data_IF_733167278146
#
_entry.id   IF_733167278146
#
_cell.length_a   1.000
_cell.length_b   1.000
_cell.length_c   1.000
_cell.angle_alpha   90.00
_cell.angle_beta   90.00
_cell.angle_gamma   90.00
#
_symmetry.space_group_name_H-M   'P 1'
#
loop_
_entity.id
_entity.type
_entity.pdbx_description
1 polymer ?
#
# COMPACT_ATOMS: atom_id res chain seq x y z
N UNK A 1 -4.70 23.34 2.79
CA UNK A 1 -5.94 23.94 3.34
C UNK A 1 -6.22 22.86 4.71
N UNK A 2 -5.91 21.82 4.96
CA UNK A 2 -6.90 20.66 5.67
C UNK A 2 -5.90 20.59 7.56
N UNK A 3 -5.00 21.59 7.76
CA UNK A 3 -4.35 21.53 9.31
C UNK A 3 -5.66 21.93 9.89
N UNK A 4 -6.31 22.74 10.01
CA UNK A 4 -7.09 23.57 10.80
C UNK A 4 -8.20 22.44 11.38
N UNK A 5 -9.02 21.58 10.43
CA UNK A 5 -9.80 20.57 10.60
C UNK A 5 -9.37 19.45 12.10
N UNK A 6 -8.44 18.79 11.81
CA UNK A 6 -7.92 17.84 12.73
C UNK A 6 -7.86 18.16 13.96
N UNK A 7 -7.58 19.41 14.49
CA UNK A 7 -6.94 20.60 15.29
C UNK A 7 -7.98 20.22 16.55
N UNK A 8 -9.18 20.93 15.27
CA UNK A 8 -10.37 21.80 16.68
C UNK A 8 -11.13 20.22 16.89
N UNK A 9 -11.04 19.00 16.61
CA UNK A 9 -12.22 17.78 16.78
C UNK A 9 -11.03 17.44 18.16
N UNK A 10 -9.44 17.47 18.15
CA UNK A 10 -8.76 17.01 19.27
C UNK A 10 -9.14 18.24 20.55
N UNK A 11 -9.19 19.95 20.17
CA UNK A 11 -9.45 20.41 21.53
C UNK A 11 -11.26 20.03 21.83
N UNK A 12 -11.69 19.44 20.91
CA UNK A 12 -13.41 19.66 21.50
C UNK A 12 -13.35 18.05 22.40
N UNK A 13 -13.01 17.19 22.24
CA UNK A 13 -12.29 15.91 22.99
C UNK A 13 -11.67 16.28 24.43
N UNK A 14 -10.76 17.39 24.31
CA UNK A 14 -10.07 17.71 25.95
C UNK A 14 -10.89 18.93 26.42
N UNK A 15 -11.80 19.77 25.74
CA UNK A 15 -12.24 20.05 26.52
C UNK A 15 -13.93 19.67 27.05
N UNK A 16 -14.10 18.97 26.82
CA UNK A 16 -15.31 17.60 27.05
C UNK A 16 -14.36 17.22 28.15
N UNK A 17 -13.46 16.37 27.89
CA UNK A 17 -12.84 16.05 29.60
C UNK A 17 -12.27 16.99 30.71
N UNK A 18 -11.90 18.18 30.18
CA UNK A 18 -11.28 19.52 31.10
C UNK A 18 -12.82 19.12 32.21
N UNK A 19 -14.16 19.76 31.46
CA UNK A 19 -14.99 19.61 32.31
C UNK A 19 -15.66 18.74 33.15
N UNK A 20 -15.00 17.48 32.92
CA UNK A 20 -15.22 16.48 33.85
C UNK A 20 -14.58 16.80 34.95
N UNK A 21 -12.92 17.04 34.47
CA UNK A 21 -12.10 17.45 36.14
C UNK A 21 -12.66 18.68 37.03
N UNK A 22 -13.35 19.56 36.46
CA UNK A 22 -13.86 20.47 37.42
C UNK A 22 -15.05 19.94 38.12
N UNK A 23 -16.24 19.11 37.70
CA UNK A 23 -17.71 18.90 37.80
C UNK A 23 -17.67 17.55 39.16
N UNK A 24 -17.35 17.53 40.22
CA UNK A 24 -18.16 17.06 41.40
C UNK A 24 -19.27 17.26 40.64
N UNK A 25 -19.87 16.28 39.59
CA UNK A 25 -21.17 16.23 39.35
C UNK A 25 -22.07 15.91 40.40
N UNK A 26 -23.27 16.93 40.86
CA UNK A 26 -23.91 16.92 41.79
C UNK A 26 -24.68 15.67 41.27
N UNK A 27 -25.23 15.18 42.33
CA UNK A 27 -26.07 13.71 41.97
C UNK A 27 -27.11 13.87 41.59
N UNK A 28 -27.51 13.91 39.90
CA UNK A 28 -28.06 13.49 39.13
C UNK A 28 -29.64 12.50 39.43
N UNK A 29 -30.80 13.30 39.30
CA UNK A 29 -32.01 12.18 39.54
C UNK A 29 -31.58 10.96 38.88
N UNK A 30 -32.22 9.91 39.09
CA UNK A 30 -31.94 8.46 38.62
C UNK A 30 -32.60 8.80 37.36
N UNK A 31 -33.44 9.02 37.17
CA UNK A 31 -34.43 8.93 35.70
C UNK A 31 -33.70 9.61 34.77
N UNK A 32 -32.20 10.56 34.39
CA UNK A 32 -32.07 10.26 33.62
C UNK A 32 -30.63 9.43 32.73
N UNK A 33 -30.77 8.43 33.97
CA UNK A 33 -29.42 7.42 33.58
C UNK A 33 -30.08 6.47 32.17
N UNK A 34 -29.42 6.28 31.62
CA UNK A 34 -29.48 5.37 30.44
C UNK A 34 -29.22 3.73 30.75
N UNK A 35 -30.78 2.87 31.19
CA UNK A 35 -31.07 1.91 31.41
C UNK A 35 -30.82 0.24 30.23
N UNK A 36 -30.43 1.05 28.83
CA UNK A 36 -30.24 0.22 27.86
C UNK A 36 -28.94 -0.93 28.10
N UNK A 37 -29.27 -2.19 27.47
CA UNK A 37 -28.50 -2.84 27.59
C UNK A 37 -26.82 -2.31 27.01
N UNK A 38 -26.94 -1.81 26.55
CA UNK A 38 -25.95 -1.26 24.91
C UNK A 38 -24.71 -0.70 26.11
N UNK A 39 -26.06 0.19 27.01
CA UNK A 39 -24.97 1.27 28.10
C UNK A 39 -24.47 0.94 28.78
N UNK A 40 -24.76 0.04 29.55
CA UNK A 40 -24.70 -0.79 30.44
C UNK A 40 -23.34 -1.55 30.01
N UNK A 41 -23.18 -2.62 29.29
CA UNK A 41 -22.20 -2.89 28.57
C UNK A 41 -21.22 -2.07 28.39
N UNK A 42 -21.31 -0.83 27.67
CA UNK A 42 -20.18 0.17 27.01
C UNK A 42 -19.52 0.69 28.52
N UNK A 43 -20.23 0.43 29.53
CA UNK A 43 -19.91 1.40 30.71
C UNK A 43 -19.29 0.43 31.55
N UNK A 44 -19.26 -0.92 31.05
CA UNK A 44 -18.52 -2.20 31.52
C UNK A 44 -17.05 -1.90 31.10
N UNK A 45 -17.27 -1.80 29.75
CA UNK A 45 -16.56 -2.07 29.08
C UNK A 45 -14.95 -0.81 29.02
N UNK A 46 -15.66 0.29 29.31
CA UNK A 46 -14.67 1.59 29.98
C UNK A 46 -13.91 1.23 31.02
N UNK A 47 -14.94 0.76 32.35
CA UNK A 47 -14.56 0.11 33.42
C UNK A 47 -13.49 -0.32 33.62
N UNK A 48 -13.11 -1.54 32.60
CA UNK A 48 -12.25 -2.75 32.63
C UNK A 48 -11.33 -1.97 32.27
N UNK A 49 -11.09 -0.95 31.65
CA UNK A 49 -9.94 -0.74 31.09
C UNK A 49 -9.03 0.64 31.82
N UNK A 50 -9.91 1.15 32.59
CA UNK A 50 -9.85 1.89 33.45
C UNK A 50 -8.57 2.06 34.55
N UNK A 51 -7.47 2.61 34.85
CA UNK A 51 -6.59 2.07 36.15
C UNK A 51 -6.72 2.90 37.46
N UNK A 52 -5.81 2.59 38.24
CA UNK A 52 -6.02 2.95 39.62
C UNK A 52 -6.03 4.73 40.22
N UNK A 53 -5.05 5.23 38.88
CA UNK A 53 -4.27 6.65 39.07
C UNK A 53 -6.28 7.89 39.17
N UNK A 54 -5.74 8.89 39.70
CA UNK A 54 -6.56 9.68 39.73
C UNK A 54 -6.61 10.92 38.67
N UNK A 55 -7.58 11.01 37.43
CA UNK A 55 -7.66 11.57 36.00
C UNK A 55 -6.53 13.29 36.25
N UNK A 56 -6.30 13.69 37.87
CA UNK A 56 -6.02 14.86 37.77
C UNK A 56 -4.42 14.60 37.89
N UNK A 57 -3.78 13.77 38.02
CA UNK A 57 -2.83 13.14 38.49
C UNK A 57 -2.03 12.28 37.65
N UNK A 58 -2.66 11.68 36.91
CA UNK A 58 -2.35 10.69 35.70
C UNK A 58 -3.58 10.14 34.82
N UNK A 59 -3.53 11.33 33.51
CA UNK A 59 -5.36 10.89 33.03
C UNK A 59 -5.04 9.65 32.26
N UNK A 60 -3.69 9.69 31.10
CA UNK A 60 -3.25 8.47 31.06
C UNK A 60 -3.40 6.97 31.35
N UNK A 61 -2.95 6.86 32.53
CA UNK A 61 -3.03 5.78 33.75
C UNK A 61 -4.68 5.52 34.38
N UNK A 62 -5.19 6.39 34.47
CA UNK A 62 -6.35 6.72 34.90
C UNK A 62 -7.59 6.53 33.76
N UNK A 63 -7.73 6.02 32.80
CA UNK A 63 -8.55 6.00 30.99
C UNK A 63 -7.87 4.84 30.88
N UNK A 64 -6.76 4.18 30.68
CA UNK A 64 -5.62 3.14 30.14
C UNK A 64 -5.05 2.03 30.78
N UNK A 65 -4.83 2.29 32.09
CA UNK A 65 -4.13 2.17 33.12
C UNK A 65 -3.92 0.56 33.31
N UNK A 66 -5.39 0.04 32.71
CA UNK A 66 -5.53 -1.58 32.48
C UNK A 66 -5.79 -2.16 31.46
N UNK A 67 -5.86 -0.94 30.47
CA UNK A 67 -5.30 -1.59 29.13
C UNK A 67 -4.27 -2.38 28.19
N UNK A 68 -4.12 -3.00 27.93
CA UNK A 68 -3.21 -4.02 27.90
C UNK A 68 -2.72 -3.89 26.48
N UNK A 69 -2.94 -2.74 25.45
CA UNK A 69 -2.34 -2.70 24.32
C UNK A 69 -3.27 -3.71 23.37
N UNK A 70 -3.93 -5.02 23.98
CA UNK A 70 -4.29 -6.25 22.90
C UNK A 70 -5.95 -6.01 22.82
N UNK A 71 -6.07 -5.27 23.73
CA UNK A 71 -7.90 -4.58 23.82
C UNK A 71 -7.97 -3.30 22.93
N UNK A 72 -7.13 -2.64 22.36
CA UNK A 72 -7.66 -2.02 21.23
C UNK A 72 -7.57 -2.49 19.68
N UNK A 73 -7.09 -3.99 19.91
CA UNK A 73 -6.89 -4.73 18.64
C UNK A 73 -7.38 -6.49 18.85
N UNK A 74 -8.21 -6.56 19.85
CA UNK A 74 -9.12 -7.48 18.88
C UNK A 74 -10.13 -7.49 18.49
N UNK A 75 -9.80 -7.54 17.07
CA UNK A 75 -9.98 -7.27 15.54
C UNK A 75 -11.33 -6.86 15.56
N UNK A 76 -11.68 -5.16 15.65
CA UNK A 76 -13.34 -4.98 15.88
C UNK A 76 -14.37 -6.08 15.52
N UNK A 77 -14.94 -6.62 16.34
CA UNK A 77 -16.46 -7.65 15.99
C UNK A 77 -17.03 -7.37 14.64
N UNK A 78 -16.89 -6.23 14.34
CA UNK A 78 -17.49 -5.63 13.49
C UNK A 78 -16.90 -5.70 11.90
N UNK A 79 -16.11 -5.71 12.11
CA UNK A 79 -14.88 -6.26 10.98
C UNK A 79 -14.99 -7.16 10.73
N UNK A 80 -14.21 -8.06 11.28
CA UNK A 80 -14.50 -9.72 11.63
C UNK A 80 -15.69 -10.35 11.07
N UNK A 81 -16.79 -9.75 11.98
CA UNK A 81 -18.22 -10.69 11.53
C UNK A 81 -18.51 -9.79 10.38
N UNK A 82 -18.41 -8.88 10.04
CA UNK A 82 -18.90 -8.31 8.64
C UNK A 82 -17.97 -8.46 7.24
N UNK A 83 -16.92 -9.28 7.51
CA UNK A 83 -15.93 -10.04 6.64
C UNK A 83 -16.80 -11.64 6.31
N UNK A 84 -16.82 -11.92 7.94
CA UNK A 84 -17.39 -13.34 7.47
C UNK A 84 -18.65 -13.78 6.93
N UNK A 85 -19.91 -12.31 7.95
CA UNK A 85 -21.31 -12.28 6.84
C UNK A 85 -21.30 -12.13 5.45
N UNK A 86 -20.31 -11.42 4.93
CA UNK A 86 -20.06 -11.89 3.90
C UNK A 86 -19.31 -12.73 3.07
N UNK A 87 -18.28 -13.23 3.47
CA UNK A 87 -17.40 -14.28 2.98
C UNK A 87 -18.61 -15.79 2.55
N UNK A 88 -19.55 -16.06 4.26
CA UNK A 88 -20.74 -16.52 4.70
C UNK A 88 -21.57 -16.43 3.27
N UNK A 89 -22.03 -15.13 3.10
CA UNK A 89 -23.16 -15.30 1.92
C UNK A 89 -22.72 -15.76 0.26
N UNK A 90 -21.12 -15.09 0.41
CA UNK A 90 -20.33 -15.40 -1.41
C UNK A 90 -20.57 -16.73 -1.27
N UNK A 91 -20.01 -17.58 -0.63
CA UNK A 91 -19.47 -19.11 -0.75
C UNK A 91 -20.72 -20.21 -0.55
N UNK A 92 -22.09 -19.58 -0.12
CA UNK A 92 -23.16 -20.09 -0.44
C UNK A 92 -23.54 -19.64 -1.92
N UNK A 93 -23.73 -18.53 -2.53
CA UNK A 93 -23.99 -17.91 -3.70
C UNK A 93 -23.95 -18.58 -4.89
N UNK A 94 -24.70 -19.09 -5.13
CA UNK A 94 -24.78 -19.78 -6.80
C UNK A 94 -25.00 -18.83 -7.88
N UNK A 95 -23.92 -19.16 -8.81
CA UNK A 95 -24.08 -17.86 -9.99
C UNK A 95 -24.42 -18.91 -11.33
N UNK A 96 -26.09 -18.59 -12.06
CA UNK A 96 -25.63 -19.46 -13.16
C UNK A 96 -25.15 -18.86 -14.54
N UNK A 97 -24.66 -19.55 -15.33
CA UNK A 97 -23.71 -19.18 -16.28
C UNK A 97 -24.54 -18.45 -17.80
N UNK A 98 -24.20 -17.19 -17.52
CA UNK A 98 -24.69 -16.26 -18.43
C UNK A 98 -23.74 -15.60 -18.89
N UNK A 99 -23.68 -14.74 -20.68
CA UNK A 99 -23.07 -14.32 -21.24
C UNK A 99 -22.60 -12.71 -21.06
N UNK A 100 -23.73 -12.25 -20.32
CA UNK A 100 -23.34 -11.08 -19.60
C UNK A 100 -23.61 -10.48 -17.51
N UNK A 101 -23.06 -11.59 -17.07
CA UNK A 101 -22.67 -11.76 -15.53
C UNK A 101 -22.53 -10.29 -15.44
N UNK A 102 -24.02 -9.58 -14.24
CA UNK A 102 -23.87 -8.92 -13.29
C UNK A 102 -23.00 -8.55 -12.44
N UNK A 103 -22.80 -7.36 -11.23
CA UNK A 103 -21.77 -7.16 -10.56
C UNK A 103 -21.54 -8.28 -9.59
N UNK A 104 -22.52 -8.56 -9.06
CA UNK A 104 -23.24 -9.42 -7.66
C UNK A 104 -22.36 -10.70 -8.38
N UNK A 105 -23.18 -11.20 -9.66
CA UNK A 105 -22.17 -12.37 -10.31
C UNK A 105 -20.57 -12.24 -10.39
N UNK A 106 -20.21 -11.13 -11.14
CA UNK A 106 -18.78 -10.89 -11.11
C UNK A 106 -17.75 -10.92 -9.76
N UNK A 107 -18.83 -10.52 -8.69
CA UNK A 107 -18.58 -10.71 -7.10
C UNK A 107 -18.03 -12.14 -6.65
N UNK A 108 -19.34 -12.76 -6.62
CA UNK A 108 -19.23 -14.17 -6.60
C UNK A 108 -18.29 -15.09 -7.40
N UNK A 109 -18.11 -15.20 -8.59
CA UNK A 109 -17.17 -15.64 -9.27
C UNK A 109 -15.61 -15.06 -8.95
N UNK A 110 -14.84 -14.01 -8.44
CA UNK A 110 -13.98 -13.59 -7.98
C UNK A 110 -13.93 -14.00 -6.48
N UNK A 111 -14.66 -14.27 -5.58
CA UNK A 111 -14.38 -15.00 -4.55
C UNK A 111 -14.25 -16.33 -4.52
N UNK A 112 -14.97 -16.95 -5.07
CA UNK A 112 -14.57 -18.51 -5.28
C UNK A 112 -13.70 -18.84 -5.77
N UNK A 113 -13.47 -18.88 -7.01
CA UNK A 113 -12.16 -18.23 -7.52
C UNK A 113 -10.87 -17.87 -7.29
N UNK A 114 -11.21 -17.30 -6.19
CA UNK A 114 -9.76 -17.15 -5.18
C UNK A 114 -9.73 -17.95 -4.20
N UNK A 115 -11.37 -18.36 -3.54
CA UNK A 115 -11.11 -19.51 -2.42
C UNK A 115 -11.03 -21.25 -2.65
N UNK A 116 -11.63 -21.20 -3.65
CA UNK A 116 -11.38 -22.85 -4.38
C UNK A 116 -10.41 -23.27 -5.33
N UNK A 117 -9.79 -22.01 -5.50
CA UNK A 117 -8.25 -22.45 -6.34
C UNK A 117 -6.84 -21.88 -5.52
N UNK A 118 -7.04 -21.78 -4.08
CA UNK A 118 -5.91 -21.26 -3.55
C UNK A 118 -4.52 -22.40 -3.07
N UNK A 119 -4.95 -23.70 -3.54
CA UNK A 119 -4.53 -24.21 -2.95
C UNK A 119 -3.83 -25.40 -3.72
N UNK A 120 -4.36 -24.64 -5.15
CA UNK A 120 -3.72 -25.57 -6.39
C UNK A 120 -2.42 -24.66 -6.83
N UNK A 121 -1.51 -24.83 -6.61
CA UNK A 121 -0.26 -24.27 -6.68
C UNK A 121 0.31 -24.05 -7.81
N UNK A 122 -0.30 -25.91 -8.81
CA UNK A 122 0.19 -25.02 -10.17
C UNK A 122 -0.73 -24.75 -10.80
N UNK A 123 -1.78 -24.86 -10.83
CA UNK A 123 -2.75 -23.37 -11.85
C UNK A 123 -2.13 -21.77 -11.03
N UNK A 124 -1.74 -21.65 -9.86
CA UNK A 124 -0.95 -20.04 -9.20
C UNK A 124 0.37 -19.79 -10.28
N UNK A 125 0.64 -20.95 -10.13
CA UNK A 125 2.39 -20.83 -10.71
C UNK A 125 2.12 -20.64 -12.60
N UNK A 126 1.11 -21.41 -13.49
CA UNK A 126 0.56 -21.18 -14.65
C UNK A 126 -0.17 -19.53 -14.65
N UNK A 127 -0.68 -19.17 -13.74
CA UNK A 127 -1.55 -18.01 -13.57
C UNK A 127 -0.02 -16.79 -13.71
N UNK A 128 0.69 -16.94 -12.50
CA UNK A 128 1.51 -15.87 -12.38
C UNK A 128 2.47 -15.78 -13.82
N UNK A 129 2.67 -16.84 -14.40
CA UNK A 129 3.61 -17.34 -15.83
C UNK A 129 2.82 -16.70 -16.85
N UNK A 130 1.53 -16.58 -16.93
CA UNK A 130 0.71 -16.55 -18.16
C UNK A 130 0.55 -14.48 -18.05
N UNK A 131 -0.06 -14.18 -16.46
CA UNK A 131 0.26 -13.00 -16.56
C UNK A 131 1.47 -12.04 -17.06
N UNK A 132 2.86 -12.61 -16.58
CA UNK A 132 4.41 -12.06 -16.73
C UNK A 132 3.96 -12.43 -18.89
N UNK A 133 3.68 -12.96 -18.60
CA UNK A 133 3.91 -13.49 -20.47
C UNK A 133 2.81 -12.37 -21.24
N UNK A 134 1.62 -12.22 -20.83
CA UNK A 134 1.07 -11.00 -20.76
C UNK A 134 2.11 -9.63 -20.77
N UNK A 135 2.54 -9.23 -19.98
CA UNK A 135 3.15 -8.06 -19.95
C UNK A 135 4.75 -8.09 -20.62
N UNK A 136 5.07 -9.16 -21.46
CA UNK A 136 5.87 -9.64 -22.57
C UNK A 136 7.08 -9.80 -21.08
N UNK A 137 7.21 -10.21 -19.88
CA UNK A 137 8.12 -10.52 -19.09
C UNK A 137 7.70 -11.85 -18.93
N UNK A 138 7.88 -12.85 -19.19
CA UNK A 138 6.70 -14.12 -19.47
C UNK A 138 8.35 -14.93 -18.94
N UNK A 139 9.76 -14.70 -19.85
CA UNK A 139 10.82 -15.22 -19.56
C UNK A 139 11.83 -13.89 -18.20
N UNK A 140 11.57 -14.03 -17.42
CA UNK A 140 12.67 -13.62 -16.24
C UNK A 140 13.72 -14.01 -16.90
N UNK A 141 14.84 -12.76 -16.65
CA UNK A 141 16.25 -12.90 -17.11
C UNK A 141 17.31 -14.25 -16.55
N UNK A 142 16.39 -14.78 -15.47
CA UNK A 142 17.23 -16.23 -14.42
C UNK A 142 16.60 -17.31 -15.17
N UNK A 143 15.57 -17.25 -15.77
CA UNK A 143 15.53 -18.60 -16.93
C UNK A 143 15.90 -19.17 -17.36
N UNK A 144 16.27 -20.59 -17.50
CA UNK A 144 17.17 -21.39 -18.36
C UNK A 144 17.25 -21.11 -19.93
N UNK A 145 15.73 -20.94 -20.19
CA UNK A 145 15.08 -20.48 -21.72
C UNK A 145 15.11 -19.09 -22.23
N UNK A 146 15.89 -18.01 -21.33
CA UNK A 146 15.80 -16.50 -21.62
C UNK A 146 16.66 -16.49 -22.52
N UNK A 147 15.82 -15.72 -23.62
CA UNK A 147 16.48 -15.92 -25.11
C UNK A 147 17.43 -15.28 -25.32
N UNK A 148 18.26 -15.88 -25.79
CA UNK A 148 19.88 -15.55 -26.65
C UNK A 148 19.76 -14.43 -27.49
N UNK A 149 18.75 -13.69 -27.60
CA UNK A 149 18.79 -12.36 -28.77
C UNK A 149 19.46 -11.25 -28.01
N UNK A 150 18.80 -9.64 -28.59
CA UNK A 150 19.33 -9.02 -28.20
C UNK A 150 18.95 -8.36 -27.40
N UNK A 151 19.55 -8.40 -26.05
CA UNK A 151 18.52 -7.91 -24.71
C UNK A 151 18.07 -6.47 -24.82
N UNK A 152 16.75 -6.25 -24.64
CA UNK A 152 16.22 -4.71 -24.51
C UNK A 152 16.54 -4.23 -23.73
N UNK A 153 17.26 -2.74 -24.06
CA UNK A 153 17.65 -2.03 -22.77
C UNK A 153 16.25 -1.36 -21.67
N UNK A 154 16.69 -0.76 -20.63
CA UNK A 154 15.98 -0.95 -19.70
C UNK A 154 14.82 0.13 -20.50
N UNK A 155 14.67 1.34 -21.12
CA UNK A 155 13.83 2.41 -21.75
C UNK A 155 12.91 1.52 -22.54
N UNK A 156 13.27 0.51 -23.68
CA UNK A 156 12.13 -0.48 -24.55
C UNK A 156 11.59 -1.26 -23.21
N UNK A 157 11.96 -1.92 -22.25
CA UNK A 157 11.71 -2.56 -21.39
C UNK A 157 10.23 -1.91 -20.73
N UNK A 158 10.55 -0.68 -20.27
CA UNK A 158 9.19 0.12 -19.15
C UNK A 158 8.24 0.89 -20.58
N UNK A 159 8.53 0.84 -21.35
CA UNK A 159 7.62 1.25 -22.59
C UNK A 159 6.72 -0.10 -22.90
N UNK A 160 7.27 -1.27 -22.99
CA UNK A 160 6.14 -2.63 -22.55
C UNK A 160 5.73 -2.91 -21.51
N UNK A 161 6.25 -2.69 -20.26
CA UNK A 161 5.66 -2.69 -18.77
C UNK A 161 5.05 -1.79 -17.98
N UNK A 162 5.40 -0.40 -18.54
CA UNK A 162 4.60 0.78 -17.83
C UNK A 162 6.08 1.44 -16.94
N UNK A 163 5.37 2.39 -16.30
CA UNK A 163 6.29 3.62 -15.59
C UNK A 163 6.99 3.40 -14.50
N UNK A 164 6.61 1.87 -13.91
CA UNK A 164 7.39 1.48 -12.36
C UNK A 164 8.93 0.17 -13.05
N UNK A 165 9.39 0.72 -11.74
CA UNK A 165 9.86 1.77 -10.64
C UNK A 165 10.02 2.96 -10.82
N UNK A 166 10.17 3.36 -11.90
CA UNK A 166 10.98 4.64 -12.09
C UNK A 166 9.88 6.12 -11.75
N UNK A 167 8.58 5.67 -12.35
CA UNK A 167 7.96 6.76 -11.51
C UNK A 167 5.92 6.16 -11.56
N UNK A 168 5.58 7.29 -10.77
CA UNK A 168 4.14 6.65 -10.38
C UNK A 168 3.19 8.18 -11.36
N UNK A 169 2.31 7.90 -11.57
CA UNK A 169 1.15 8.75 -11.99
C UNK A 169 -0.14 8.60 -12.10
N UNK A 170 -0.84 9.65 -11.67
CA UNK A 170 -1.91 9.66 -11.34
C UNK A 170 -3.33 10.56 -12.30
N UNK A 171 -4.31 10.44 -12.53
CA UNK A 171 -5.01 11.29 -12.94
C UNK A 171 -6.15 12.11 -11.93
N UNK A 172 -5.89 13.39 -12.09
CA UNK A 172 -7.21 13.88 -11.18
C UNK A 172 -7.63 15.11 -11.88
N UNK A 173 -9.05 15.18 -11.22
CA UNK A 173 -9.50 17.03 -11.28
C UNK A 173 -9.00 17.87 -10.62
N UNK A 174 -8.37 18.67 -11.07
CA UNK A 174 -7.89 19.73 -10.37
C UNK A 174 -9.43 21.03 -11.23
N UNK A 175 -10.00 21.09 -10.56
CA UNK A 175 -10.87 22.50 -10.37
C UNK A 175 -11.81 21.91 -11.46
N UNK A 176 -11.51 22.32 -13.24
CA UNK A 176 -12.28 21.97 -14.20
C UNK A 176 -12.01 21.54 -15.61
N UNK A 177 -10.65 21.27 -14.68
CA UNK A 177 -9.40 20.11 -16.06
C UNK A 177 -9.16 19.07 -15.54
N UNK A 178 -8.98 17.59 -16.48
CA UNK A 178 -8.20 16.64 -15.51
C UNK A 178 -6.41 17.38 -15.93
N UNK A 179 -5.88 16.87 -14.94
CA UNK A 179 -4.29 16.88 -14.80
C UNK A 179 -3.61 16.11 -14.34
N UNK A 180 -2.63 15.22 -15.11
CA UNK A 180 -1.86 14.24 -15.65
C UNK A 180 -0.49 14.59 -13.64
N UNK A 181 -0.60 13.93 -12.64
CA UNK A 181 0.25 14.30 -11.63
C UNK A 181 1.30 13.58 -11.86
N UNK A 182 2.73 13.36 -11.75
CA UNK A 182 3.74 12.38 -11.81
C UNK A 182 4.47 12.56 -10.28
N UNK A 183 4.87 11.04 -10.13
CA UNK A 183 5.63 11.53 -8.51
C UNK A 183 6.59 10.21 -8.40
N UNK A 184 7.47 10.49 -7.98
CA UNK A 184 8.38 9.59 -7.35
C UNK A 184 7.29 8.77 -7.00
N UNK A 185 7.65 7.06 -7.39
CA UNK A 185 7.16 5.81 -6.65
C UNK A 185 7.62 6.10 -4.96
N UNK A 186 7.11 5.52 -4.32
CA UNK A 186 6.70 5.43 -2.30
C UNK A 186 7.38 3.94 -2.35
N UNK A 187 8.05 3.68 -1.04
CA UNK A 187 7.84 2.25 -0.92
C UNK A 187 9.19 1.06 -1.77
N UNK A 188 9.81 1.71 -2.89
CA UNK A 188 10.88 1.56 -3.75
C UNK A 188 11.85 0.21 -2.83
N UNK A 189 12.03 0.33 -1.85
CA UNK A 189 12.76 -0.47 -1.16
C UNK A 189 12.30 -0.63 -0.05
N UNK A 190 12.55 -2.23 1.02
CA UNK A 190 11.80 -2.48 2.18
C UNK A 190 11.95 -1.82 3.34
N UNK A 191 12.04 -0.81 3.34
CA UNK A 191 12.55 0.57 4.58
C UNK A 191 11.36 0.46 5.52
N UNK A 192 11.57 0.05 6.92
CA UNK A 192 10.67 0.24 7.49
C UNK A 192 10.71 1.67 8.53
N UNK A 193 9.76 2.69 7.27
CA UNK A 193 10.05 3.98 8.08
C UNK A 193 8.42 4.29 8.72
N UNK A 194 7.90 3.72 8.97
CA UNK A 194 6.23 4.05 9.60
C UNK A 194 7.52 4.55 11.01
N UNK A 195 7.22 5.43 10.39
CA UNK A 195 8.56 6.75 11.60
C UNK A 195 6.96 8.10 13.01
N UNK A 196 6.80 7.01 13.23
CA UNK A 196 5.96 8.16 14.08
C UNK A 196 6.66 8.12 15.65
N UNK A 197 6.91 7.27 16.27
CA UNK A 197 8.11 7.44 17.74
C UNK A 197 9.65 6.63 17.62
N UNK A 198 9.96 7.78 18.30
CA UNK A 198 11.31 8.31 18.38
C UNK A 198 11.67 7.20 19.38
N UNK A 199 11.77 6.32 20.06
CA UNK A 199 12.17 5.15 20.99
C UNK A 199 12.31 3.31 20.70
N UNK A 200 13.42 3.06 19.97
CA UNK A 200 13.98 2.09 20.55
C UNK A 200 15.40 2.06 19.50
N UNK A 201 16.59 1.28 20.31
CA UNK A 201 17.89 1.24 20.32
C UNK A 201 18.71 0.49 19.22
N UNK A 202 17.68 -0.25 18.45
CA UNK A 202 18.30 -1.37 17.47
C UNK A 202 16.79 -1.60 15.98
N UNK A 203 17.64 -0.28 15.45
CA UNK A 203 16.53 -0.19 14.35
C UNK A 203 17.71 -1.15 13.32
N UNK A 204 18.67 -1.01 13.32
CA UNK A 204 19.84 -1.67 12.44
C UNK A 204 20.21 -3.20 12.45
N UNK A 205 19.75 -3.50 13.95
CA UNK A 205 19.44 -5.27 13.38
C UNK A 205 17.79 -5.47 12.60
N UNK A 206 16.72 -4.60 12.74
CA UNK A 206 15.63 -4.49 12.40
C UNK A 206 16.03 -4.44 10.75
N UNK A 207 16.54 -3.97 10.33
CA UNK A 207 16.22 -3.18 8.77
C UNK A 207 17.31 -4.49 8.73
N UNK A 208 18.64 -4.86 8.82
CA UNK A 208 18.99 -5.89 8.40
C UNK A 208 18.00 -7.72 8.68
N UNK A 209 17.49 -7.76 9.44
CA UNK A 209 16.36 -8.79 9.29
C UNK A 209 15.67 -8.33 8.21
N UNK A 210 15.09 -7.06 7.77
CA UNK A 210 13.90 -6.97 7.28
C UNK A 210 14.77 -7.42 4.77
N UNK A 211 16.02 -7.00 4.96
CA UNK A 211 16.95 -6.87 3.67
C UNK A 211 16.83 -8.36 3.68
N UNK A 212 17.11 -9.08 4.66
CA UNK A 212 17.72 -10.57 4.56
C UNK A 212 16.30 -11.38 4.00
N UNK A 213 14.84 -11.17 4.79
CA UNK A 213 13.73 -11.34 4.63
C UNK A 213 13.45 -11.45 3.33
N UNK A 214 13.66 -10.37 2.72
CA UNK A 214 13.41 -9.90 1.20
C UNK A 214 14.65 -9.84 0.10
N UNK A 215 15.47 -10.38 0.72
CA UNK A 215 16.61 -11.68 -0.23
C UNK A 215 16.08 -12.93 -0.01
N UNK A 216 15.67 -13.42 0.76
CA UNK A 216 14.87 -14.59 0.97
C UNK A 216 13.88 -14.81 -0.09
N UNK A 217 12.74 -13.65 0.04
CA UNK A 217 11.27 -13.14 -1.04
C UNK A 217 11.83 -13.46 -2.44
N UNK A 218 12.95 -12.69 -2.69
CA UNK A 218 13.15 -12.52 -4.07
C UNK A 218 14.31 -13.70 -4.75
N UNK A 219 14.70 -14.47 -3.99
CA UNK A 219 15.53 -16.06 -4.45
C UNK A 219 14.23 -16.85 -4.23
N UNK A 220 13.43 -16.96 -3.59
CA UNK A 220 12.45 -17.98 -3.54
C UNK A 220 11.44 -17.62 -4.73
N UNK A 221 11.14 -16.34 -5.28
CA UNK A 221 10.04 -16.18 -6.06
C UNK A 221 10.71 -16.55 -7.40
N UNK A 222 12.23 -16.09 -7.68
CA UNK A 222 13.02 -16.94 -9.10
C UNK A 222 13.35 -18.67 -8.94
N UNK A 223 13.20 -19.30 -7.73
CA UNK A 223 13.07 -20.53 -7.79
C UNK A 223 11.93 -21.04 -8.42
N UNK A 224 10.52 -19.78 -7.77
CA UNK A 224 9.31 -20.42 -7.89
C UNK A 224 8.91 -20.40 -9.80
N UNK A 225 9.30 -19.44 -10.31
CA UNK A 225 9.74 -19.09 -11.73
C UNK A 225 10.53 -20.12 -12.86
N UNK A 226 11.08 -19.97 -12.38
CA UNK A 226 12.24 -21.15 -13.11
C UNK A 226 11.66 -22.69 -13.73
N UNK A 227 10.78 -22.82 -13.24
CA UNK A 227 9.77 -23.83 -14.00
C UNK A 227 10.53 -25.23 -13.62
N UNK A 228 11.26 -25.48 -12.80
CA UNK A 228 11.66 -26.68 -13.02
C UNK A 228 11.21 -27.67 -11.84
N UNK A 229 10.90 -28.99 -12.02
CA UNK A 229 9.66 -29.60 -11.66
C UNK A 229 10.62 -30.34 -10.08
N UNK A 230 11.99 -29.76 -9.43
CA UNK A 230 12.79 -30.20 -8.60
C UNK A 230 12.56 -29.61 -7.69
N UNK A 231 13.08 -30.67 -6.54
CA UNK A 231 13.24 -30.33 -5.44
C UNK A 231 14.25 -29.76 -5.18
N UNK A 232 14.74 -28.55 -5.61
CA UNK A 232 15.19 -27.60 -5.37
C UNK A 232 15.18 -26.59 -4.45
N UNK A 233 15.41 -26.25 -2.87
CA UNK A 233 14.98 -25.79 -1.88
C UNK A 233 15.99 -24.64 -1.93
N UNK A 234 16.88 -24.80 -2.34
CA UNK A 234 18.72 -23.49 -2.28
C UNK A 234 18.43 -22.88 -3.32
N UNK A 235 18.46 -21.62 -3.35
CA UNK A 235 18.92 -20.70 -4.53
C UNK A 235 20.25 -20.69 -5.12
N UNK A 236 20.55 -21.10 -6.06
CA UNK A 236 22.47 -20.55 -6.93
C UNK A 236 22.48 -19.37 -6.20
N UNK A 237 23.96 -19.42 -6.41
CA UNK A 237 24.81 -18.31 -6.14
C UNK A 237 24.49 -17.22 -7.14
N UNK A 238 24.29 -16.91 -8.61
CA UNK A 238 23.60 -16.54 -9.31
C UNK A 238 22.62 -16.03 -9.02
N UNK A 239 21.46 -16.44 -8.61
CA UNK A 239 20.29 -15.97 -8.08
C UNK A 239 21.01 -14.95 -7.09
N UNK A 240 21.38 -15.62 -5.71
CA UNK A 240 21.95 -14.82 -4.94
C UNK A 240 22.48 -13.55 -5.32
N UNK A 241 23.72 -13.66 -5.78
CA UNK A 241 24.56 -12.42 -6.66
C UNK A 241 22.86 -11.52 -7.72
N UNK A 242 22.00 -12.09 -7.93
CA UNK A 242 20.81 -11.30 -8.87
C UNK A 242 20.18 -10.44 -7.61
N UNK A 243 19.84 -10.95 -6.26
CA UNK A 243 18.93 -10.28 -5.46
C UNK A 243 19.42 -9.31 -4.96
N UNK A 244 20.97 -9.49 -4.89
CA UNK A 244 21.88 -8.18 -4.44
C UNK A 244 22.12 -6.92 -5.09
N UNK A 245 22.26 -6.94 -6.14
CA UNK A 245 22.17 -6.50 -7.34
C UNK A 245 20.39 -5.65 -7.46
N UNK A 246 19.26 -6.23 -7.12
CA UNK A 246 18.23 -5.91 -7.09
C UNK A 246 18.24 -5.21 -6.48
N UNK A 247 18.71 -5.19 -4.78
CA UNK A 247 18.40 -4.82 -3.91
C UNK A 247 19.47 -3.63 -3.50
N UNK A 248 20.38 -3.54 -4.44
CA UNK A 248 21.54 -2.40 -4.15
C UNK A 248 20.99 -1.82 -5.30
N UNK A 249 20.58 -1.70 -6.61
CA UNK A 249 19.33 -0.47 -7.29
C UNK A 249 18.47 -0.24 -6.62
N UNK A 250 17.62 -0.83 -5.82
CA UNK A 250 16.38 -0.75 -5.16
C UNK A 250 17.08 0.47 -4.19
N UNK A 251 17.61 0.07 -3.80
CA UNK A 251 18.12 0.77 -2.38
C UNK A 251 19.17 2.76 -2.69
N UNK A 252 19.55 2.62 -4.14
CA UNK A 252 19.83 3.96 -4.76
C UNK A 252 18.70 4.69 -5.27
N UNK A 253 17.47 4.02 -5.74
CA UNK A 253 16.44 4.52 -5.92
C UNK A 253 15.53 5.06 -4.91
N UNK A 254 15.31 4.27 -4.10
CA UNK A 254 15.60 5.01 -2.76
C UNK A 254 15.94 6.26 -1.77
N UNK A 255 17.23 6.18 -2.15
CA UNK A 255 18.39 7.04 -1.82
C UNK A 255 17.90 8.40 -2.26
N UNK A 256 18.25 8.87 -3.65
CA UNK A 256 17.18 9.78 -4.73
C UNK A 256 16.30 9.87 -4.35
N UNK A 257 15.05 9.11 -3.94
CA UNK A 257 13.84 9.40 -3.62
C UNK A 257 13.71 10.31 -2.74
N UNK A 258 14.28 9.43 -1.73
CA UNK A 258 14.12 10.43 -0.05
C UNK A 258 15.00 11.66 -0.16
N UNK A 259 16.31 11.90 -0.61
CA UNK A 259 16.92 13.02 -0.98
C UNK A 259 16.01 14.04 -1.38
N UNK A 260 15.13 13.69 -2.41
CA UNK A 260 14.48 15.09 -3.24
C UNK A 260 13.58 16.08 -2.64
N UNK A 261 13.86 16.94 -2.85
CA UNK A 261 13.18 18.01 -2.76
C UNK A 261 11.63 18.13 -3.04
N UNK A 262 10.45 18.75 -1.79
CA UNK A 262 9.17 18.74 -2.06
C UNK A 262 8.74 19.61 -3.90
N UNK A 263 9.55 20.24 -4.09
CA UNK A 263 9.98 20.55 -5.42
C UNK A 263 8.88 20.20 -6.79
N UNK A 264 7.78 21.42 -7.07
CA UNK A 264 6.76 20.91 -7.99
C UNK A 264 7.14 21.85 -8.86
N UNK A 265 6.86 21.32 -10.09
CA UNK A 265 6.64 22.12 -11.77
C UNK A 265 4.88 21.86 -12.23
N UNK A 266 4.88 22.32 -12.37
CA UNK A 266 3.49 22.42 -13.34
C UNK A 266 3.75 23.25 -14.36
N UNK A 267 3.10 22.54 -15.73
CA UNK A 267 2.88 23.23 -17.05
C UNK A 267 2.21 21.79 -18.12
N UNK A 268 2.03 22.73 -19.08
CA UNK A 268 1.91 22.04 -20.07
C UNK A 268 2.60 20.96 -20.60
N UNK A 269 2.27 19.62 -21.62
CA UNK A 269 3.00 18.52 -21.40
C UNK A 269 4.38 18.84 -22.38
N UNK A 270 4.17 19.59 -22.99
CA UNK A 270 5.70 20.28 -23.67
C UNK A 270 6.23 20.90 -23.17
N UNK A 271 6.21 21.59 -22.20
CA UNK A 271 6.64 22.27 -21.28
C UNK A 271 7.65 21.57 -19.92
N UNK A 272 6.60 20.56 -19.56
CA UNK A 272 7.49 19.72 -19.03
C UNK A 272 8.77 18.51 -19.70
N UNK A 273 7.90 18.41 -20.75
CA UNK A 273 9.12 17.94 -21.63
C UNK A 273 10.57 18.86 -22.04
N UNK A 274 10.37 20.08 -22.13
CA UNK A 274 11.48 21.15 -22.45
C UNK A 274 12.54 20.86 -20.81
N UNK A 275 11.72 20.64 -19.48
CA UNK A 275 12.20 20.84 -18.62
C UNK A 275 13.08 19.42 -18.08
N UNK A 276 12.61 18.61 -18.51
CA UNK A 276 12.90 17.20 -17.87
C UNK A 276 13.70 16.68 -19.69
N UNK A 277 14.48 16.78 -20.58
CA UNK A 277 15.13 16.37 -21.79
C UNK A 277 15.85 15.08 -21.54
N UNK A 278 15.38 13.95 -22.12
CA UNK A 278 15.13 12.69 -21.48
C UNK A 278 14.35 11.61 -20.72
N UNK A 279 13.83 11.84 -19.49
CA UNK A 279 12.21 11.80 -18.94
C UNK A 279 11.91 11.04 -20.44
N UNK A 280 11.34 9.35 -20.23
CA UNK A 280 10.57 8.86 -21.00
C UNK A 280 9.23 9.10 -21.31
N UNK A 281 8.56 10.05 -21.36
CA UNK A 281 7.54 10.53 -21.75
C UNK A 281 6.34 9.25 -22.35
N UNK A 282 7.16 8.94 -23.28
CA UNK A 282 6.37 7.74 -24.54
C UNK A 282 5.96 6.65 -23.32
N UNK A 283 6.28 6.25 -22.51
CA UNK A 283 5.52 5.21 -21.35
C UNK A 283 4.36 5.96 -20.91
N UNK A 284 4.30 7.11 -20.19
CA UNK A 284 3.21 7.77 -20.23
C UNK A 284 2.39 7.90 -21.34
N UNK A 285 2.64 8.04 -22.28
CA UNK A 285 1.86 7.79 -23.85
C UNK A 285 1.12 6.77 -23.87
N UNK A 286 2.14 5.63 -23.98
CA UNK A 286 1.56 4.33 -23.81
C UNK A 286 0.72 3.90 -23.00
N UNK A 287 0.57 4.33 -22.03
CA UNK A 287 -0.85 4.02 -20.51
C UNK A 287 -2.05 4.50 -21.17
N UNK A 288 -2.14 5.81 -21.78
CA UNK A 288 -3.08 6.71 -22.02
C UNK A 288 -3.82 5.53 -22.96
N UNK A 289 -2.84 5.58 -24.28
CA UNK A 289 -3.35 5.08 -25.46
C UNK A 289 -4.05 3.65 -25.26
N UNK A 290 -3.76 2.84 -24.06
CA UNK A 290 -4.27 1.06 -24.31
C UNK A 290 -5.44 2.00 -23.30
N UNK A 291 -5.68 2.74 -22.60
CA UNK A 291 -7.23 3.51 -22.25
C UNK A 291 -7.66 4.00 -23.57
N UNK A 292 -7.24 4.22 -24.49
CA UNK A 292 -8.50 4.75 -25.67
C UNK A 292 -8.45 6.52 -25.24
N UNK A 293 -7.10 6.62 -24.38
CA UNK A 293 -7.58 8.26 -23.95
C UNK A 293 -6.19 9.03 -25.06
N UNK A 294 -6.50 9.84 -25.09
CA UNK A 294 -5.42 10.64 -26.05
C UNK A 294 -5.14 11.54 -25.64
N UNK A 295 -3.60 12.25 -24.98
CA UNK A 295 -3.07 13.17 -24.34
C UNK A 295 -2.00 14.11 -25.59
N UNK A 296 -1.70 15.20 -25.37
CA UNK A 296 -1.28 16.24 -26.70
C UNK A 296 -0.29 16.86 -26.12
N UNK A 297 0.47 18.34 -26.31
CA UNK A 297 1.16 19.06 -25.78
C UNK A 297 0.71 20.02 -25.04
N UNK A 298 -0.76 19.92 -25.21
CA UNK A 298 -1.43 20.90 -24.30
C UNK A 298 -2.04 20.94 -23.13
N UNK A 299 -1.80 19.38 -23.12
CA UNK A 299 -2.54 18.54 -21.65
C UNK A 299 -1.89 18.95 -20.34
N UNK A 300 -2.75 19.14 -19.15
CA UNK A 300 -1.70 19.91 -17.76
C UNK A 300 -1.18 18.65 -17.09
N UNK A 301 0.18 19.02 -16.89
CA UNK A 301 1.07 18.16 -15.96
C UNK A 301 1.78 18.45 -15.06
N UNK A 302 1.50 17.94 -13.82
CA UNK A 302 1.85 18.31 -12.80
C UNK A 302 3.66 17.37 -12.46
N UNK A 303 4.45 17.68 -11.77
CA UNK A 303 5.27 17.07 -11.75
C UNK A 303 5.77 17.25 -10.58
N UNK A 304 5.56 16.50 -9.36
CA UNK A 304 6.28 16.56 -8.18
C UNK A 304 7.61 15.69 -7.61
N UNK A 305 8.26 16.01 -6.51
CA UNK A 305 9.73 15.85 -6.49
C UNK A 305 10.88 16.16 -8.00
N UNK A 306 10.36 16.94 -8.36
CA UNK A 306 11.16 17.67 -9.90
C UNK A 306 12.80 17.52 -10.12
N UNK A 307 13.33 17.45 -8.47
CA UNK A 307 15.08 16.91 -8.84
C UNK A 307 15.38 15.53 -8.77
N UNK A 308 14.20 14.85 -8.49
CA UNK A 308 14.48 13.76 -8.22
C UNK A 308 14.11 12.96 -9.56
N UNK A 309 13.68 13.62 -10.32
CA UNK A 309 13.82 13.30 -12.31
C UNK A 309 14.65 13.89 -13.02
N UNK A 310 14.90 14.92 -12.78
CA UNK A 310 16.62 15.07 -13.08
C UNK A 310 17.90 14.51 -12.40
N UNK A 311 17.76 13.92 -11.66
CA UNK A 311 18.74 12.63 -10.66
C UNK A 311 18.80 11.27 -11.58
N UNK A 312 17.61 10.91 -11.84
CA UNK A 312 17.01 8.95 -11.84
C UNK A 312 17.26 9.48 -13.87
N UNK A 313 16.87 10.69 -14.73
CA UNK A 313 17.16 10.66 -15.75
C UNK A 313 18.43 10.69 -16.40
N UNK A 314 19.75 11.16 -15.53
CA UNK A 314 20.84 10.93 -15.98
C UNK A 314 21.91 9.65 -15.50
#
# INVERSE_FOLDING_TARGET
>A
MNKRRTMIFRITLGILCAAICASEGAPGLEENVCKKVECEQFVEEIRSQMGDARPCQNFYNNVCGKWKGSLELERKRLKEKAVKDLADLLEVACVEPTQSPNATDKLINAFQSCTLKADDVQALKRSVKSVLEGYKLGQWPLQENAATGSKPNYEEILQEVGPLPLFIYSVSWEQTKPMITISKPTDIYVYDTDNGDDYYQDYQEYNKNAEEAYREFITKTMLLLSGGDTNVTEATKEQLKVADEIISIEKNFSRIASAATDETKTGNLSHIKSLLPGFPMQILLRDFELANVSINEGTKVEVKYFEYFQKVVQ
#
